data_IF_218127008900
#
_entry.id   IF_218127008900
#
_cell.length_a   1.000
_cell.length_b   1.000
_cell.length_c   1.000
_cell.angle_alpha   90.00
_cell.angle_beta   90.00
_cell.angle_gamma   90.00
#
_symmetry.space_group_name_H-M   'P 1'
#
loop_
_entity.id
_entity.type
_entity.pdbx_description
1 polymer ?
#
# COMPACT_ATOMS: atom_id res chain seq x y z
N UNK A 1 -6.90 -9.68 6.76
CA UNK A 1 -8.51 -10.18 6.01
C UNK A 1 -7.92 -10.80 4.84
N UNK A 2 -8.74 -11.85 4.41
CA UNK A 2 -8.42 -12.51 2.97
C UNK A 2 -9.74 -11.98 2.50
N UNK A 3 -8.93 -12.75 1.03
CA UNK A 3 -10.15 -12.81 -0.17
C UNK A 3 -11.63 -12.46 -0.39
N UNK A 4 -12.36 -12.62 1.00
CA UNK A 4 -14.09 -12.37 0.83
C UNK A 4 -14.22 -11.53 0.82
N UNK A 5 -14.76 -10.68 -0.18
CA UNK A 5 -15.34 -9.85 0.39
C UNK A 5 -15.84 -8.58 -0.82
N UNK A 6 -15.03 -9.35 -1.96
CA UNK A 6 -15.86 -8.55 -3.69
C UNK A 6 -16.70 -9.24 -3.82
N UNK A 7 -16.91 -9.10 -4.44
CA UNK A 7 -18.86 -8.91 -5.68
C UNK A 7 -17.90 -9.62 -6.54
N UNK A 8 -18.03 -10.78 -7.37
CA UNK A 8 -17.75 -11.48 -8.37
C UNK A 8 -18.25 -10.51 -10.00
N UNK A 9 -19.58 -9.94 -9.70
CA UNK A 9 -20.14 -9.30 -10.64
C UNK A 9 -19.87 -8.02 -11.21
N UNK A 10 -19.59 -7.64 -9.78
CA UNK A 10 -19.63 -5.62 -9.93
C UNK A 10 -17.88 -5.34 -9.27
N UNK A 11 -17.36 -5.91 -8.79
CA UNK A 11 -16.21 -5.92 -8.44
C UNK A 11 -14.48 -6.34 -8.72
N UNK A 12 -13.99 -5.34 -9.54
CA UNK A 12 -12.78 -6.05 -10.64
C UNK A 12 -11.49 -6.87 -9.85
N UNK A 13 -11.71 -6.39 -8.78
CA UNK A 13 -10.74 -6.51 -7.65
C UNK A 13 -10.56 -8.81 -7.63
N UNK A 14 -12.24 -9.02 -7.84
CA UNK A 14 -12.17 -10.30 -7.34
C UNK A 14 -11.54 -11.19 -8.47
N UNK A 15 -11.04 -10.86 -9.67
CA UNK A 15 -10.51 -11.85 -10.44
C UNK A 15 -9.03 -11.06 -10.47
N UNK A 16 -8.20 -10.35 -9.67
CA UNK A 16 -7.26 -9.83 -9.56
C UNK A 16 -6.06 -11.11 -8.70
N UNK A 17 -5.03 -10.90 -9.16
CA UNK A 17 -4.25 -12.04 -8.95
C UNK A 17 -3.94 -12.04 -7.32
N UNK A 18 -3.32 -10.23 -7.24
CA UNK A 18 -3.11 -9.48 -6.17
C UNK A 18 -4.09 -9.21 -5.07
N UNK A 19 -5.18 -10.21 -5.37
CA UNK A 19 -6.40 -9.94 -4.03
C UNK A 19 -6.64 -11.36 -3.68
N UNK A 20 -5.90 -12.43 -3.77
CA UNK A 20 -6.14 -13.57 -3.47
C UNK A 20 -5.25 -14.02 -2.09
N UNK A 21 -5.98 -14.81 -1.35
CA UNK A 21 -5.57 -15.29 0.02
C UNK A 21 -4.14 -15.78 -0.18
N UNK A 22 -3.82 -16.63 -0.93
CA UNK A 22 -1.98 -16.68 -1.22
C UNK A 22 -1.40 -15.59 -1.02
N UNK A 23 -1.56 -13.94 -1.39
CA UNK A 23 -1.12 -13.62 -1.89
C UNK A 23 -1.17 -12.70 -0.83
N UNK A 24 -2.40 -12.76 0.22
CA UNK A 24 -1.91 -11.57 1.44
C UNK A 24 -1.23 -12.39 2.24
N UNK A 25 -1.28 -13.60 2.60
CA UNK A 25 -0.57 -14.97 3.54
C UNK A 25 1.00 -14.42 3.32
N UNK A 26 1.38 -14.35 1.50
CA UNK A 26 2.73 -14.21 1.63
C UNK A 26 3.17 -12.64 1.91
N UNK A 27 2.28 -11.81 2.20
CA UNK A 27 2.45 -10.45 2.38
C UNK A 27 2.57 -9.74 3.82
N UNK A 28 1.85 -10.98 4.47
CA UNK A 28 1.34 -11.04 6.19
C UNK A 28 2.45 -9.84 6.78
N UNK A 29 3.80 -10.53 6.53
CA UNK A 29 4.85 -10.41 7.03
C UNK A 29 5.27 -8.96 7.01
N UNK A 30 4.82 -8.10 5.61
CA UNK A 30 5.22 -6.67 4.97
C UNK A 30 3.88 -5.58 5.74
N UNK A 31 2.31 -6.76 5.72
CA UNK A 31 1.60 -5.82 6.70
C UNK A 31 1.96 -5.54 8.09
N UNK A 32 2.19 -6.06 8.60
CA UNK A 32 2.55 -6.36 10.13
C UNK A 32 3.44 -5.36 10.47
N UNK A 33 4.88 -5.62 9.29
CA UNK A 33 5.43 -4.66 9.73
C UNK A 33 5.37 -3.10 9.16
N UNK A 34 4.96 -2.56 8.38
CA UNK A 34 4.17 -1.58 8.31
C UNK A 34 3.03 -1.38 9.00
N UNK A 35 2.21 -1.90 9.74
CA UNK A 35 0.84 -1.13 10.74
C UNK A 35 2.50 -0.93 12.17
N UNK A 36 3.09 -1.83 12.13
CA UNK A 36 4.66 -1.16 13.68
C UNK A 36 4.61 -0.06 13.47
N UNK A 37 5.42 0.06 12.16
CA UNK A 37 5.71 1.77 11.42
C UNK A 37 4.60 2.87 11.82
N UNK A 38 3.44 2.48 11.40
CA UNK A 38 2.23 3.19 11.43
C UNK A 38 1.78 3.57 13.19
N UNK A 39 2.15 2.63 13.77
CA UNK A 39 1.86 3.03 14.78
C UNK A 39 2.71 3.70 16.06
N UNK A 40 3.85 3.37 15.47
CA UNK A 40 5.26 4.54 16.03
C UNK A 40 5.22 5.86 15.60
N UNK A 41 4.20 6.09 14.76
CA UNK A 41 4.40 7.33 13.95
C UNK A 41 2.62 8.11 14.10
N UNK A 42 1.92 7.47 15.17
CA UNK A 42 0.65 7.12 15.01
C UNK A 42 -0.30 7.66 14.02
N UNK A 43 0.01 7.38 12.54
CA UNK A 43 -1.16 6.90 11.41
C UNK A 43 -1.30 6.06 11.12
N UNK A 44 -1.77 6.04 10.01
CA UNK A 44 -2.23 4.94 9.13
C UNK A 44 -1.20 4.07 7.87
N UNK A 45 -1.47 3.44 7.91
CA UNK A 45 -0.79 2.37 6.88
C UNK A 45 -0.77 3.65 5.27
N UNK A 46 -1.86 3.81 4.77
CA UNK A 46 -1.57 4.24 3.49
C UNK A 46 -1.20 6.00 3.72
N UNK A 47 -0.77 6.42 5.19
CA UNK A 47 -0.23 7.50 5.19
C UNK A 47 1.01 7.32 5.08
N UNK A 48 1.46 6.18 5.94
CA UNK A 48 3.34 5.75 5.90
C UNK A 48 3.28 5.35 4.28
N UNK A 49 2.45 4.65 3.79
CA UNK A 49 3.03 4.25 2.15
C UNK A 49 3.21 5.64 1.62
N UNK A 50 2.42 6.47 1.83
CA UNK A 50 2.58 7.72 0.80
C UNK A 50 3.92 8.76 1.35
N UNK A 51 4.40 8.65 2.70
CA UNK A 51 5.14 9.03 3.04
C UNK A 51 6.29 9.00 2.43
N UNK A 52 6.66 7.53 2.84
CA UNK A 52 7.56 6.67 1.87
C UNK A 52 8.05 7.08 0.25
N UNK A 53 6.87 7.41 -0.22
CA UNK A 53 6.84 7.89 -1.65
C UNK A 53 7.56 9.50 -1.46
N UNK A 54 6.89 9.90 -0.58
CA UNK A 54 7.74 11.20 -0.27
C UNK A 54 9.50 11.52 -0.10
N UNK A 55 9.67 10.89 1.01
CA UNK A 55 11.17 10.56 1.10
C UNK A 55 11.57 10.13 0.38
N UNK A 56 11.55 9.52 -0.84
CA UNK A 56 12.73 8.85 -2.23
C UNK A 56 12.99 9.77 -2.77
N UNK A 57 12.37 10.87 -3.15
CA UNK A 57 12.96 11.78 -4.05
C UNK A 57 12.24 13.39 -3.78
N UNK A 58 12.89 14.44 -3.82
CA UNK A 58 12.36 15.83 -3.45
C UNK A 58 11.15 16.12 -4.72
N UNK A 59 11.46 15.68 -5.41
CA UNK A 59 10.22 15.97 -6.69
C UNK A 59 9.73 15.16 -6.73
N UNK A 60 9.36 14.05 -6.47
CA UNK A 60 7.80 13.18 -5.70
C UNK A 60 6.80 13.58 -5.35
N UNK A 61 5.78 13.79 -6.35
CA UNK A 61 4.43 13.96 -5.77
C UNK A 61 3.44 13.01 -5.50
N UNK A 62 3.03 12.03 -4.88
CA UNK A 62 1.88 11.39 -4.90
C UNK A 62 0.80 11.28 -4.98
N UNK A 63 -0.24 11.45 -6.11
CA UNK A 63 -1.91 11.92 -6.42
C UNK A 63 -2.45 10.79 -5.93
N UNK A 64 -2.83 10.96 -4.87
CA UNK A 64 -3.85 9.68 -4.51
C UNK A 64 -4.84 9.66 -4.74
N UNK A 65 -6.05 8.98 -5.53
CA UNK A 65 -7.51 9.57 -5.57
C UNK A 65 -8.04 9.53 -4.10
N UNK A 66 -9.71 10.09 -4.37
CA UNK A 66 -10.38 9.96 -3.49
C UNK A 66 -12.14 10.46 -3.86
N UNK A 67 -13.21 9.95 -3.26
CA UNK A 67 -14.44 10.69 -3.13
C UNK A 67 -14.81 10.91 -2.21
N UNK A 68 -13.96 10.88 -1.08
CA UNK A 68 -14.35 11.55 0.29
C UNK A 68 -13.70 12.64 0.80
N UNK A 69 -14.23 13.18 1.17
CA UNK A 69 -13.01 14.51 1.96
C UNK A 69 -12.34 14.13 3.01
N UNK A 70 -13.13 12.95 4.43
CA UNK A 70 -12.29 12.58 5.14
C UNK A 70 -10.91 11.71 4.67
N UNK A 71 -11.15 11.01 3.54
CA UNK A 71 -10.13 10.00 3.10
C UNK A 71 -8.68 11.34 2.34
N UNK A 72 -9.47 12.83 1.70
CA UNK A 72 -8.02 13.70 1.28
C UNK A 72 -7.51 14.40 2.41
N UNK A 73 -8.21 14.67 3.80
CA UNK A 73 -7.68 15.06 4.99
C UNK A 73 -6.59 13.98 5.55
N UNK A 74 -7.06 12.38 5.49
CA UNK A 74 -6.37 11.68 5.76
C UNK A 74 -4.88 11.85 4.93
N UNK A 75 -5.28 11.46 3.88
CA UNK A 75 -4.07 11.60 2.47
C UNK A 75 -3.10 12.69 2.80
N UNK A 76 -3.55 14.15 3.19
CA UNK A 76 -3.36 14.99 3.52
C UNK A 76 -2.24 14.98 4.22
N UNK A 77 -2.22 14.59 5.49
CA UNK A 77 -1.89 14.29 6.71
C UNK A 77 -0.20 13.10 6.73
N UNK A 78 -0.17 13.05 5.51
CA UNK A 78 0.96 11.76 5.46
C UNK A 78 2.09 12.92 4.47
N UNK A 79 1.97 14.15 4.29
CA UNK A 79 3.04 15.26 4.08
C UNK A 79 4.02 15.78 4.94
N UNK A 80 2.95 15.19 6.64
CA UNK A 80 3.41 15.96 8.21
C UNK A 80 4.33 15.23 8.48
N UNK A 81 4.04 13.37 7.99
CA UNK A 81 5.33 12.56 8.31
C UNK A 81 6.39 12.37 8.04
N UNK A 82 7.51 11.79 8.89
CA UNK A 82 9.00 12.39 8.41
C UNK A 82 9.17 10.95 8.83
N UNK A 83 9.54 10.08 7.93
CA UNK A 83 10.39 8.81 7.90
C UNK A 83 11.62 8.86 8.29
N UNK A 84 12.65 8.51 8.96
CA UNK A 84 13.72 8.24 9.05
C UNK A 84 14.58 8.01 7.67
N UNK A 85 16.03 8.09 7.60
CA UNK A 85 16.27 7.31 6.43
C UNK A 85 16.15 5.66 6.77
N UNK A 86 16.60 4.87 8.24
CA UNK A 86 16.71 3.42 8.50
C UNK A 86 15.22 2.91 8.16
N UNK A 87 14.08 3.90 8.39
CA UNK A 87 12.98 3.50 8.24
C UNK A 87 12.04 3.41 6.52
N UNK A 88 13.10 4.05 6.00
CA UNK A 88 12.71 4.22 4.53
C UNK A 88 13.52 3.01 3.94
N UNK A 89 14.94 2.54 4.47
CA UNK A 89 15.73 1.24 3.70
C UNK A 89 14.85 0.10 4.68
N UNK A 90 14.41 0.13 5.50
CA UNK A 90 13.42 -0.98 5.84
C UNK A 90 12.77 -1.42 5.66
N UNK A 91 11.72 0.02 4.69
CA UNK A 91 10.89 -0.37 3.77
C UNK A 91 11.01 -0.85 2.67
N UNK A 92 12.18 -0.49 2.11
CA UNK A 92 12.80 -0.61 0.65
C UNK A 92 13.06 -2.30 0.67
N UNK A 93 14.13 -2.72 2.30
CA UNK A 93 14.52 -3.75 2.14
C UNK A 93 13.41 -5.21 1.94
N UNK A 94 12.12 -4.83 2.81
CA UNK A 94 10.81 -5.53 3.04
C UNK A 94 10.39 -6.30 1.75
N UNK A 95 10.27 -4.67 1.10
CA UNK A 95 9.46 -4.81 -0.18
C UNK A 95 10.54 -5.24 -1.56
N UNK A 96 11.88 -5.36 -1.56
CA UNK A 96 12.94 -6.13 -1.99
C UNK A 96 12.89 -7.62 -1.75
N UNK A 97 12.06 -8.39 -0.91
CA UNK A 97 11.88 -9.67 -0.82
C UNK A 97 10.68 -10.26 -1.37
N UNK A 98 9.59 -9.38 -2.05
CA UNK A 98 8.28 -9.93 -2.15
C UNK A 98 8.26 -9.54 -3.83
N UNK A 99 7.75 -10.95 -3.79
CA UNK A 99 8.08 -11.06 -5.85
C UNK A 99 7.48 -10.24 -6.12
N UNK A 100 7.91 -9.38 -7.52
CA UNK A 100 7.06 -8.39 -7.86
C UNK A 100 5.75 -9.23 -8.36
N UNK A 101 4.23 -8.50 -8.25
CA UNK A 101 3.12 -8.86 -8.91
C UNK A 101 3.13 -8.81 -10.38
N UNK A 102 2.81 -9.80 -10.83
CA UNK A 102 2.68 -9.38 -12.45
C UNK A 102 1.63 -8.33 -13.26
N UNK A 103 1.45 -7.30 -12.09
CA UNK A 103 -0.29 -6.47 -12.39
C UNK A 103 0.77 -4.90 -12.45
N UNK A 104 1.89 -4.48 -12.41
CA UNK A 104 2.37 -3.64 -12.85
C UNK A 104 1.91 -2.89 -14.45
N UNK A 105 0.55 -2.43 -14.84
CA UNK A 105 0.13 -2.57 -16.19
C UNK A 105 -1.44 -3.18 -15.93
N UNK A 106 -1.84 -3.62 -14.99
CA UNK A 106 -3.04 -4.27 -15.04
C UNK A 106 -3.28 -5.79 -15.46
N UNK A 107 -4.14 -6.58 -14.69
CA UNK A 107 -3.98 -8.35 -15.06
C UNK A 107 -4.81 -8.09 -16.27
N UNK A 108 -4.35 -8.75 -17.43
CA UNK A 108 -5.14 -9.57 -17.97
C UNK A 108 -6.11 -10.37 -18.14
N UNK A 109 -7.33 -9.71 -18.30
CA UNK A 109 -8.54 -10.79 -17.93
C UNK A 109 -8.89 -11.42 -19.20
N UNK A 110 -8.35 -12.61 -18.90
CA UNK A 110 -9.18 -13.63 -20.20
C UNK A 110 -10.99 -13.56 -19.77
N UNK A 111 -11.76 -13.52 -20.96
CA UNK A 111 -13.28 -13.40 -20.93
C UNK A 111 -13.34 -15.17 -21.14
#
# INVERSE_FOLDING_TARGET
MAAEGFDAATDYRASMPQFTQEVYEKNDALFEFLRRIAAEHGATTGQISLTWMLEKRPWIVPIPETRKVERMHENLAAADIRLSLAEVEAIDAELDRIPTSGVFGGTRIEA
#
